data_IF_528049030317
#
_entry.id   IF_528049030317
#
_cell.length_a   1.000
_cell.length_b   1.000
_cell.length_c   1.000
_cell.angle_alpha   90.00
_cell.angle_beta   90.00
_cell.angle_gamma   90.00
#
_symmetry.space_group_name_H-M   'P 1'
#
loop_
_entity.id
_entity.type
_entity.pdbx_description
1 polymer ?
#
# COMPACT_ATOMS: atom_id res chain seq x y z
N UNK A 1 11.43 -29.52 31.79
CA UNK A 1 11.07 -28.77 30.49
C UNK A 1 10.89 -27.36 30.35
N UNK A 2 11.94 -26.73 29.37
CA UNK A 2 11.74 -25.63 29.74
C UNK A 2 11.17 -24.63 29.17
N UNK A 3 10.52 -23.54 30.16
CA UNK A 3 9.16 -22.35 30.01
C UNK A 3 9.80 -21.99 28.81
N UNK A 4 9.16 -21.74 27.52
CA UNK A 4 9.51 -20.92 26.52
C UNK A 4 8.85 -19.60 26.81
N UNK A 5 9.71 -18.51 27.44
CA UNK A 5 9.33 -17.45 27.61
C UNK A 5 9.46 -16.55 26.74
N UNK A 6 7.67 -16.57 25.90
CA UNK A 6 7.83 -15.47 25.02
C UNK A 6 7.19 -13.99 25.09
N UNK A 7 7.83 -13.21 24.42
CA UNK A 7 7.66 -12.11 25.08
C UNK A 7 7.11 -11.48 23.79
N UNK A 8 6.42 -10.40 23.90
CA UNK A 8 5.50 -9.69 22.99
C UNK A 8 6.37 -8.27 22.29
N UNK A 9 6.83 -7.82 21.22
CA UNK A 9 7.58 -6.91 21.09
C UNK A 9 6.47 -6.03 19.91
N UNK A 10 6.17 -4.88 19.61
CA UNK A 10 5.80 -3.99 19.31
C UNK A 10 6.85 -3.54 17.59
N UNK A 11 7.06 -3.74 17.17
CA UNK A 11 7.58 -3.25 15.66
C UNK A 11 6.83 -2.10 15.17
N UNK A 12 7.46 -0.83 15.65
CA UNK A 12 6.36 0.28 15.00
C UNK A 12 4.86 0.39 15.41
N UNK A 13 4.22 1.32 15.32
CA UNK A 13 4.33 2.44 14.20
C UNK A 13 5.58 3.49 15.21
N UNK A 14 6.01 4.41 14.04
CA UNK A 14 7.24 5.43 13.61
C UNK A 14 8.56 4.43 14.87
N UNK A 15 8.86 3.70 13.67
CA UNK A 15 9.99 2.72 13.30
C UNK A 15 10.71 3.31 12.10
N UNK A 16 11.80 3.32 11.93
CA UNK A 16 12.48 3.54 10.82
C UNK A 16 12.70 2.44 9.51
N UNK A 17 12.36 0.77 10.17
CA UNK A 17 12.26 0.18 9.17
C UNK A 17 11.12 -0.12 8.91
N UNK A 18 10.02 0.14 9.52
CA UNK A 18 8.42 0.30 9.49
C UNK A 18 7.46 1.52 8.84
N UNK A 19 8.46 2.22 7.68
CA UNK A 19 8.03 2.88 7.20
C UNK A 19 6.81 4.55 7.68
N UNK A 20 6.98 4.49 9.09
CA UNK A 20 6.17 5.11 9.62
C UNK A 20 4.75 5.27 9.90
N UNK A 21 4.51 4.30 9.06
CA UNK A 21 2.85 3.35 8.94
C UNK A 21 2.89 1.89 9.28
N UNK A 22 3.79 1.22 9.41
CA UNK A 22 3.87 -0.39 9.53
C UNK A 22 3.92 -0.87 11.40
N UNK A 23 2.59 -1.53 11.78
CA UNK A 23 2.65 -2.22 13.42
C UNK A 23 2.95 -3.42 13.24
N UNK A 24 4.22 -4.31 13.48
CA UNK A 24 4.03 -5.28 13.61
C UNK A 24 4.49 -6.17 15.08
N UNK A 25 3.36 -6.44 15.40
CA UNK A 25 3.59 -7.45 16.27
C UNK A 25 4.53 -8.65 16.27
N UNK A 26 5.54 -8.70 16.71
CA UNK A 26 6.12 -9.92 17.36
C UNK A 26 6.15 -11.23 18.38
N UNK A 27 5.69 -12.14 18.38
CA UNK A 27 5.92 -13.06 19.92
C UNK A 27 7.25 -13.86 18.87
N UNK A 28 8.02 -13.29 20.48
CA UNK A 28 9.57 -14.27 20.38
C UNK A 28 9.97 -14.82 21.19
N UNK A 29 10.53 -15.93 21.00
CA UNK A 29 11.91 -16.97 21.97
C UNK A 29 12.81 -16.15 21.94
N UNK A 30 13.87 -15.14 22.96
CA UNK A 30 14.56 -14.88 22.62
C UNK A 30 15.02 -13.88 21.77
N UNK A 31 16.13 -14.77 20.54
CA UNK A 31 16.04 -13.79 18.95
C UNK A 31 15.22 -14.50 17.92
N UNK A 32 14.38 -15.45 18.28
CA UNK A 32 13.78 -16.59 17.28
C UNK A 32 12.25 -15.78 17.21
N UNK A 33 11.75 -15.65 16.11
CA UNK A 33 10.10 -14.74 15.97
C UNK A 33 9.63 -16.47 15.89
N UNK A 34 8.47 -16.18 17.01
CA UNK A 34 7.60 -17.81 16.93
C UNK A 34 6.28 -17.29 16.03
N UNK A 35 5.82 -15.96 16.20
CA UNK A 35 4.79 -15.38 15.64
C UNK A 35 4.93 -14.01 14.68
N UNK A 36 4.43 -13.93 14.06
CA UNK A 36 4.43 -12.49 13.14
C UNK A 36 2.96 -11.37 12.90
N UNK A 37 2.25 -10.81 13.45
CA UNK A 37 1.26 -10.41 13.36
C UNK A 37 1.16 -9.12 12.79
N UNK A 38 1.15 -8.69 11.51
CA UNK A 38 1.50 -7.40 10.80
C UNK A 38 0.06 -6.63 11.26
N UNK A 39 -0.20 -5.50 11.96
CA UNK A 39 -1.14 -4.75 11.92
C UNK A 39 -1.05 -3.53 10.71
N UNK A 40 -2.33 -3.56 9.82
CA UNK A 40 -2.32 -2.84 8.79
C UNK A 40 -3.50 -1.69 9.07
N UNK A 41 -3.30 -0.86 7.93
CA UNK A 41 -4.48 0.42 8.07
C UNK A 41 -4.09 1.54 8.68
N UNK A 42 -2.99 1.81 9.27
CA UNK A 42 -3.12 3.35 9.80
C UNK A 42 -2.17 3.85 8.37
N UNK A 43 -2.25 3.74 7.34
CA UNK A 43 -2.99 4.51 6.09
C UNK A 43 -4.07 4.75 5.41
N UNK A 44 -4.71 3.86 5.83
CA UNK A 44 -5.74 3.30 4.89
C UNK A 44 -7.22 4.91 4.87
N UNK A 45 -7.18 5.13 3.68
CA UNK A 45 -7.75 6.50 3.20
C UNK A 45 -9.13 6.37 2.58
N UNK A 46 -9.48 5.10 2.73
CA UNK A 46 -10.77 4.32 1.75
C UNK A 46 -10.58 5.34 0.26
N UNK A 47 -9.70 4.68 -0.22
CA UNK A 47 -9.90 5.21 -1.61
C UNK A 47 -10.38 4.23 -2.82
N UNK A 48 -10.65 3.03 -2.35
CA UNK A 48 -11.82 2.42 -3.29
C UNK A 48 -13.18 3.10 -3.21
N UNK A 49 -13.40 3.63 -1.81
CA UNK A 49 -14.93 3.68 -1.58
C UNK A 49 -15.13 5.27 -2.15
N UNK A 50 -13.99 6.03 -2.03
CA UNK A 50 -13.80 7.42 -2.94
C UNK A 50 -13.95 7.47 -4.21
N UNK A 51 -13.46 6.10 -4.66
CA UNK A 51 -13.26 5.84 -6.21
C UNK A 51 -14.31 5.88 -6.88
N UNK A 52 -15.39 5.02 -5.93
CA UNK A 52 -16.46 5.05 -6.71
C UNK A 52 -17.77 6.27 -6.85
N UNK A 53 -17.44 7.12 -6.47
CA UNK A 53 -17.43 8.45 -6.02
C UNK A 53 -17.80 9.41 -7.01
N UNK A 54 -16.38 9.04 -8.18
CA UNK A 54 -16.43 9.75 -9.14
C UNK A 54 -16.18 9.41 -10.29
N UNK A 55 -16.02 9.40 -11.47
CA UNK A 55 -16.08 9.09 -13.01
C UNK A 55 -14.34 8.81 -13.05
N UNK A 56 -13.94 8.10 -13.86
CA UNK A 56 -13.06 7.02 -14.08
C UNK A 56 -11.99 8.00 -14.54
N UNK A 57 -12.16 9.07 -15.13
CA UNK A 57 -11.25 10.07 -15.38
C UNK A 57 -10.67 10.92 -14.42
N UNK A 58 -11.61 10.91 -13.09
CA UNK A 58 -11.27 11.74 -12.22
C UNK A 58 -10.73 10.67 -11.12
N UNK A 59 -10.40 9.79 -11.16
CA UNK A 59 -9.65 8.82 -10.18
C UNK A 59 -8.34 8.59 -10.73
N UNK A 60 -7.83 9.38 -11.62
CA UNK A 60 -5.83 9.02 -11.76
C UNK A 60 -5.61 10.19 -10.76
N UNK A 61 -6.23 10.90 -9.85
CA UNK A 61 -4.93 11.53 -8.75
C UNK A 61 -5.37 10.34 -7.78
N UNK A 62 -6.05 9.46 -7.32
CA UNK A 62 -5.69 8.70 -6.59
C UNK A 62 -4.95 7.79 -6.67
N UNK A 63 -4.73 7.68 -8.21
CA UNK A 63 -3.80 6.13 -8.29
C UNK A 63 -1.88 6.50 -7.76
N UNK A 64 -1.76 7.87 -8.07
CA UNK A 64 -0.91 8.71 -7.46
C UNK A 64 -0.55 8.46 -6.06
N UNK A 65 -1.28 8.37 -5.26
CA UNK A 65 -1.33 7.83 -4.04
C UNK A 65 -0.99 6.53 -3.42
N UNK A 66 -1.31 5.75 -4.48
CA UNK A 66 -0.78 4.65 -4.21
C UNK A 66 0.65 4.10 -3.83
N UNK A 67 1.58 4.34 -4.83
CA UNK A 67 2.66 3.95 -5.00
C UNK A 67 3.28 5.50 -5.10
N UNK A 68 3.19 6.01 -4.31
CA UNK A 68 3.49 7.68 -4.00
C UNK A 68 5.23 7.67 -4.61
N UNK A 69 6.03 6.84 -4.90
CA UNK A 69 7.26 6.56 -5.01
C UNK A 69 7.34 7.08 -6.55
N UNK A 70 6.25 6.07 -7.18
CA UNK A 70 6.55 6.23 -8.73
C UNK A 70 5.00 6.83 -9.13
N UNK A 71 4.45 7.85 -9.15
CA UNK A 71 3.55 8.72 -9.35
C UNK A 71 2.93 8.61 -10.70
N UNK A 72 3.88 9.27 -11.95
CA UNK A 72 3.82 9.26 -13.02
C UNK A 72 3.02 7.55 -13.54
N UNK A 73 4.00 6.44 -13.10
CA UNK A 73 4.05 5.50 -13.34
C UNK A 73 2.34 4.53 -13.28
N UNK A 74 2.12 5.20 -11.82
CA UNK A 74 0.71 4.78 -11.32
C UNK A 74 -0.10 5.15 -12.34
N UNK A 75 -0.18 6.55 -12.98
CA UNK A 75 -0.86 7.36 -13.91
C UNK A 75 -1.05 6.33 -15.19
N UNK A 76 0.59 6.21 -15.76
CA UNK A 76 0.98 5.42 -17.00
C UNK A 76 -0.12 4.39 -16.76
N UNK A 77 -0.01 3.50 -15.79
CA UNK A 77 -0.92 2.44 -15.86
C UNK A 77 -2.42 2.16 -15.50
N UNK A 78 -2.95 3.43 -14.98
CA UNK A 78 -4.39 3.72 -15.20
C UNK A 78 -4.71 4.68 -16.69
N UNK A 79 -4.02 5.11 -16.98
CA UNK A 79 -4.34 5.63 -18.61
C UNK A 79 -4.38 4.54 -19.48
N UNK A 80 -3.73 3.26 -19.59
CA UNK A 80 -3.20 2.74 -20.29
C UNK A 80 -4.25 1.48 -20.40
N UNK A 81 -4.94 1.41 -19.09
CA UNK A 81 -5.98 0.06 -19.13
C UNK A 81 -7.64 0.81 -19.34
N UNK A 82 -7.46 2.67 -19.58
CA UNK A 82 -8.37 2.99 -19.63
C UNK A 82 -8.50 2.72 -21.18
N UNK A 83 -7.21 3.77 -22.07
CA UNK A 83 -7.05 3.84 -23.60
C UNK A 83 -7.72 2.28 -24.07
N UNK A 84 -7.24 1.32 -23.48
CA UNK A 84 -7.22 -0.35 -24.52
C UNK A 84 -8.87 -0.55 -24.18
N UNK A 85 -9.60 -0.12 -22.50
CA UNK A 85 -10.82 -0.63 -22.55
C UNK A 85 -11.70 0.42 -23.58
N UNK A 86 -11.32 1.55 -23.78
CA UNK A 86 -12.07 2.19 -24.51
C UNK A 86 -12.02 2.33 -26.13
N UNK A 87 -10.77 1.50 -26.65
CA UNK A 87 -10.11 1.29 -28.21
C UNK A 87 -9.67 2.34 -28.60
N UNK A 88 -9.14 3.22 -27.56
CA UNK A 88 -8.32 4.89 -28.04
C UNK A 88 -7.10 4.61 -28.42
N UNK A 89 -6.38 4.97 -29.72
CA UNK A 89 -5.10 5.66 -30.05
C UNK A 89 -4.50 6.83 -29.82
N UNK A 90 -3.97 7.21 -28.54
CA UNK A 90 -3.71 8.72 -28.64
C UNK A 90 -2.40 9.57 -29.89
N UNK A 91 -3.18 9.90 -30.19
CA UNK A 91 -1.51 10.54 -30.87
C UNK A 91 -0.12 10.45 -30.50
N UNK A 92 0.72 10.24 -31.35
CA UNK A 92 1.96 10.58 -30.72
C UNK A 92 3.08 11.61 -29.60
N UNK A 93 1.97 12.68 -29.60
CA UNK A 93 2.42 13.63 -28.77
C UNK A 93 1.94 13.53 -27.82
N UNK A 94 0.91 13.24 -27.70
CA UNK A 94 -0.01 12.82 -26.26
C UNK A 94 0.25 12.02 -25.31
N UNK A 95 1.59 11.15 -26.39
CA UNK A 95 2.26 9.78 -25.97
C UNK A 95 3.38 10.33 -24.89
#
# INVERSE_FOLDING_TARGET
MTEIQNFTMNFGPQHPAAHGVLRLVLEMDGEVIQKADPHVGLLHRGTEKLAESKPYNQNIGYMDRLDYVSMMCNEHGYVLAIERLLKLTPPKRAQ
#
